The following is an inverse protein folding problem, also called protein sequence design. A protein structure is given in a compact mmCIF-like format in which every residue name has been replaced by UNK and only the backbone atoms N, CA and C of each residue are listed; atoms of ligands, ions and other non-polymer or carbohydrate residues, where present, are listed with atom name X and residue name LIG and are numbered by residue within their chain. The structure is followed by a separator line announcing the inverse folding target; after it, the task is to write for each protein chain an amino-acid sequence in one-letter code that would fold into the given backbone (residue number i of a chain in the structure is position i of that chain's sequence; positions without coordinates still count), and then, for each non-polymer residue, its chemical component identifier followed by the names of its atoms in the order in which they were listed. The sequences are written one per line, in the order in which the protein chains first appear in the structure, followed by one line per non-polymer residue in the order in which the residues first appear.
data_IF_903918068627
#
_entry.id   IF_903918068627
#
_cell.length_a   1.000
_cell.length_b   1.000
_cell.length_c   1.000
_cell.angle_alpha   90.00
_cell.angle_beta   90.00
_cell.angle_gamma   90.00
#
_symmetry.space_group_name_H-M   'P 1'
#
loop_
_entity.id
_entity.type
_entity.pdbx_description
1 polymer ?
#
# COMPACT_ATOMS: atom_id res chain seq x y z
N UNK A 1 3.49 -2.61 31.52
CA UNK A 1 4.70 -1.77 31.13
C UNK A 1 4.35 -1.73 29.56
N UNK A 2 3.58 -0.01 29.29
CA UNK A 2 3.27 -0.04 27.76
C UNK A 2 4.96 0.32 27.71
N UNK A 3 5.11 -0.12 25.83
CA UNK A 3 6.57 0.47 25.42
C UNK A 3 6.44 1.76 25.17
N UNK A 4 6.64 2.75 25.05
CA UNK A 4 6.93 3.82 24.32
C UNK A 4 7.50 3.43 23.17
N UNK A 5 6.24 3.67 21.99
CA UNK A 5 7.23 3.64 21.04
C UNK A 5 7.25 4.84 20.28
N UNK A 6 8.90 5.21 20.25
CA UNK A 6 9.38 6.86 20.22
C UNK A 6 9.30 6.86 18.78
N UNK A 7 8.81 7.97 18.67
CA UNK A 7 7.84 7.86 16.74
C UNK A 7 9.19 8.17 16.09
N UNK A 8 9.53 7.44 14.92
CA UNK A 8 10.80 7.35 13.93
C UNK A 8 10.43 8.24 13.48
N UNK A 9 11.17 9.23 12.92
CA UNK A 9 10.85 9.94 11.48
C UNK A 9 12.58 9.67 10.34
N UNK A 10 12.58 8.65 10.22
CA UNK A 10 13.50 7.55 9.70
C UNK A 10 13.68 7.37 8.56
N UNK A 11 12.34 7.34 7.87
CA UNK A 11 12.18 7.02 6.37
C UNK A 11 12.69 7.75 5.23
N UNK A 12 13.25 7.04 4.31
CA UNK A 12 13.96 7.83 3.11
C UNK A 12 13.76 9.01 2.74
N UNK A 13 12.12 8.66 2.74
CA UNK A 13 11.49 9.77 2.24
C UNK A 13 11.23 11.38 2.70
N UNK A 14 10.90 10.83 4.07
CA UNK A 14 11.38 11.93 5.45
C UNK A 14 12.66 11.95 5.56
N UNK A 15 13.38 11.45 5.59
CA UNK A 15 14.64 12.43 5.37
C UNK A 15 15.18 13.14 4.25
N UNK A 16 14.40 13.05 2.79
CA UNK A 16 14.64 13.53 1.70
C UNK A 16 13.82 14.74 2.21
N UNK A 17 12.88 14.98 2.77
CA UNK A 17 12.18 16.25 3.09
C UNK A 17 13.10 17.39 3.74
N UNK A 18 13.63 16.47 4.72
CA UNK A 18 14.42 17.13 5.88
C UNK A 18 15.95 17.84 4.86
N UNK A 19 16.51 17.05 4.09
CA UNK A 19 17.54 17.53 3.50
C UNK A 19 17.08 18.75 2.52
N UNK A 20 15.85 18.57 1.50
CA UNK A 20 15.70 19.75 0.94
C UNK A 20 15.55 20.39 1.48
N UNK A 21 14.78 20.81 2.77
CA UNK A 21 14.57 22.10 3.36
C UNK A 21 15.88 22.80 4.55
N UNK A 22 16.95 21.52 5.18
CA UNK A 22 18.19 22.32 5.47
C UNK A 22 19.22 22.43 3.81
N UNK A 23 19.38 21.81 3.13
CA UNK A 23 20.84 21.91 2.24
C UNK A 23 20.55 22.67 0.88
N UNK A 24 18.84 22.80 0.53
CA UNK A 24 18.48 23.37 -0.68
C UNK A 24 18.07 24.99 -0.15
N UNK A 25 17.75 25.52 1.17
CA UNK A 25 17.38 26.17 1.63
C UNK A 25 15.84 26.72 0.96
N UNK A 26 15.39 25.45 0.47
CA UNK A 26 13.86 24.84 -0.22
C UNK A 26 12.75 25.85 0.68
N UNK A 27 13.13 26.32 1.72
CA UNK A 27 12.08 27.38 2.91
C UNK A 27 10.50 28.05 1.77
N UNK A 28 11.52 28.65 0.89
CA UNK A 28 10.82 29.33 -0.22
C UNK A 28 9.78 28.40 -1.41
N UNK A 29 10.14 27.64 -1.54
CA UNK A 29 9.07 25.92 -2.55
C UNK A 29 7.98 26.33 -1.54
N UNK A 30 7.62 26.41 -0.78
CA UNK A 30 6.33 25.82 -0.11
C UNK A 30 5.57 26.84 -0.06
N UNK A 31 4.04 26.92 0.02
CA UNK A 31 3.12 28.03 -0.20
C UNK A 31 3.42 28.60 1.55
N UNK A 32 3.56 29.91 1.50
CA UNK A 32 3.57 30.74 2.82
C UNK A 32 4.72 30.39 3.40
N UNK A 33 5.74 31.52 3.39
CA UNK A 33 7.05 31.64 3.95
C UNK A 33 6.85 31.45 5.61
N UNK A 34 8.01 30.45 6.38
CA UNK A 34 7.70 31.07 8.00
C UNK A 34 7.48 29.90 8.95
N UNK A 35 6.84 28.55 8.21
CA UNK A 35 6.63 27.81 8.68
C UNK A 35 7.85 26.33 8.48
N UNK A 36 8.76 26.16 9.65
CA UNK A 36 9.15 24.64 9.03
C UNK A 36 8.47 23.62 8.82
N UNK A 37 8.49 23.20 7.75
CA UNK A 37 7.64 22.27 7.12
C UNK A 37 8.08 20.70 7.31
N UNK A 38 9.05 20.69 7.99
CA UNK A 38 9.36 19.17 8.31
C UNK A 38 9.20 19.19 10.50
N UNK A 39 9.83 20.08 10.83
CA UNK A 39 8.75 20.71 12.38
C UNK A 39 7.19 19.95 12.24
N UNK A 40 6.27 20.52 11.45
CA UNK A 40 4.96 20.54 10.97
C UNK A 40 4.79 18.81 11.32
N UNK A 41 4.85 18.28 10.05
CA UNK A 41 5.42 17.24 9.73
C UNK A 41 5.54 16.65 10.60
N UNK A 42 6.48 16.85 11.61
CA UNK A 42 6.67 15.63 12.94
C UNK A 42 5.72 15.64 14.06
N UNK A 43 5.29 17.44 14.05
CA UNK A 43 4.15 17.44 14.93
C UNK A 43 2.48 16.41 14.31
N UNK A 44 2.73 16.65 13.16
CA UNK A 44 1.35 15.79 12.54
C UNK A 44 1.61 14.37 12.79
N UNK A 45 2.73 13.78 12.91
CA UNK A 45 2.59 12.09 13.01
C UNK A 45 2.51 11.72 14.64
N UNK A 46 3.41 12.78 15.69
CA UNK A 46 3.50 12.32 16.72
C UNK A 46 2.07 12.10 16.93
N UNK A 47 0.86 13.32 16.32
CA UNK A 47 -0.46 13.63 16.96
C UNK A 47 -1.17 12.50 16.73
N UNK A 48 -0.98 12.17 15.66
CA UNK A 48 -1.81 10.98 14.90
C UNK A 48 -1.26 9.65 15.35
N UNK A 49 -0.21 9.64 16.17
CA UNK A 49 0.45 8.43 16.66
C UNK A 49 -0.44 8.27 18.34
N UNK A 50 -0.42 9.25 18.74
CA UNK A 50 -0.73 9.31 20.19
C UNK A 50 -2.36 9.19 19.73
N UNK A 51 -3.11 10.18 19.02
CA UNK A 51 -4.44 10.53 19.43
C UNK A 51 -5.09 8.96 18.23
N UNK A 52 -4.44 8.71 16.90
CA UNK A 52 -5.14 7.76 15.99
C UNK A 52 -4.82 6.38 16.22
N UNK A 53 -3.75 6.29 16.26
CA UNK A 53 -3.23 5.14 15.64
C UNK A 53 -2.68 4.16 16.76
N UNK A 54 -1.91 4.51 17.89
CA UNK A 54 -2.48 3.72 18.95
C UNK A 54 -3.26 2.92 19.50
N UNK A 55 -4.68 3.31 19.56
CA UNK A 55 -5.64 2.47 19.48
C UNK A 55 -6.31 2.03 18.29
N UNK A 56 -5.70 2.23 16.68
CA UNK A 56 -6.69 2.57 15.66
C UNK A 56 -7.26 1.03 15.38
N UNK A 57 -6.81 -0.42 15.71
CA UNK A 57 -7.70 -1.42 15.90
C UNK A 57 -8.30 -1.77 16.08
N UNK A 58 -8.89 -1.63 17.74
CA UNK A 58 -9.43 -1.44 17.96
C UNK A 58 -11.39 -0.75 17.71
N UNK A 59 -10.89 0.33 16.75
CA UNK A 59 -12.28 1.16 15.83
C UNK A 59 -12.58 0.41 14.58
N UNK A 60 -12.00 -1.15 14.61
CA UNK A 60 -12.16 -1.55 13.33
C UNK A 60 -13.26 -2.70 13.94
N UNK A 61 -14.40 -2.80 13.04
CA UNK A 61 -15.66 -3.91 13.23
C UNK A 61 -15.34 -4.62 12.20
N UNK A 62 -16.17 -5.85 12.41
CA UNK A 62 -16.48 -7.06 11.55
C UNK A 62 -16.85 -6.34 9.93
N UNK A 63 -17.25 -5.29 9.69
CA UNK A 63 -18.48 -4.44 8.92
C UNK A 63 -17.18 -3.71 8.13
N UNK A 64 -15.90 -3.85 8.24
CA UNK A 64 -14.41 -3.51 8.22
C UNK A 64 -14.34 -4.25 7.04
N UNK A 65 -14.22 -5.59 7.02
CA UNK A 65 -13.85 -6.25 6.17
C UNK A 65 -12.66 -6.74 6.66
N UNK A 66 -11.33 -7.62 5.35
CA UNK A 66 -10.27 -7.95 5.74
C UNK A 66 -9.49 -6.84 6.69
N UNK A 67 -10.07 -5.74 6.63
CA UNK A 67 -8.77 -4.94 7.67
C UNK A 67 -9.29 -4.77 9.06
N UNK A 68 -10.71 -4.93 9.21
CA UNK A 68 -10.45 -5.43 10.52
C UNK A 68 -9.38 -6.49 11.40
N UNK A 69 -8.74 -7.09 10.76
CA UNK A 69 -8.11 -8.85 10.99
C UNK A 69 -6.59 -8.51 9.90
N UNK A 70 -6.25 -7.26 10.17
CA UNK A 70 -4.71 -6.63 9.94
C UNK A 70 -4.18 -4.88 11.02
N UNK A 71 -3.30 -4.86 11.18
CA UNK A 71 -2.74 -4.05 11.84
C UNK A 71 -2.62 -2.81 10.53
N UNK A 72 -3.44 -1.33 11.07
CA UNK A 72 -3.34 -0.16 10.22
C UNK A 72 -2.95 0.60 10.91
N UNK A 73 -1.49 0.31 12.26
CA UNK A 73 -0.55 0.96 13.12
C UNK A 73 0.12 2.10 12.47
N UNK A 74 1.00 2.80 13.31
CA UNK A 74 2.23 3.83 12.73
C UNK A 74 3.16 2.69 11.68
N UNK A 75 3.01 1.45 12.06
CA UNK A 75 4.08 0.76 11.84
C UNK A 75 3.53 0.49 9.88
N UNK A 76 2.41 0.15 9.84
CA UNK A 76 1.71 0.07 8.01
C UNK A 76 1.82 1.77 7.68
N UNK A 77 1.64 2.56 8.12
CA UNK A 77 1.96 4.17 7.51
C UNK A 77 3.54 4.26 7.33
N UNK A 78 4.37 3.48 8.22
CA UNK A 78 6.25 3.47 8.19
C UNK A 78 5.99 2.94 6.84
N UNK A 79 5.60 1.82 6.33
CA UNK A 79 5.84 0.54 5.66
C UNK A 79 5.19 1.57 4.32
N UNK A 80 4.12 2.35 4.13
CA UNK A 80 3.25 3.02 3.19
C UNK A 80 4.64 4.12 2.50
N UNK A 81 5.06 4.83 3.63
CA UNK A 81 6.07 5.82 3.21
C UNK A 81 7.18 5.60 2.92
N UNK A 82 8.15 4.20 3.16
CA UNK A 82 8.65 3.49 2.41
C UNK A 82 8.46 3.14 1.22
N UNK A 83 7.34 2.48 1.25
CA UNK A 83 7.28 1.66 -0.57
C UNK A 83 6.67 3.02 -1.37
N UNK A 84 6.48 4.19 -1.08
CA UNK A 84 5.90 5.57 -2.07
C UNK A 84 7.71 5.87 -2.25
N UNK A 85 8.63 5.85 -1.31
CA UNK A 85 10.24 6.13 -1.81
C UNK A 85 10.59 5.47 -2.78
N UNK A 86 10.64 4.09 -2.45
CA UNK A 86 11.27 2.79 -3.55
C UNK A 86 10.34 3.25 -4.55
N UNK A 87 9.03 3.62 -5.02
CA UNK A 87 8.34 3.62 -6.41
C UNK A 87 9.33 5.09 -6.87
N UNK A 88 9.36 5.92 -5.89
CA UNK A 88 10.01 6.77 -6.94
C UNK A 88 11.47 7.24 -7.26
N UNK A 89 11.94 6.04 -6.95
CA UNK A 89 13.59 5.23 -7.18
C UNK A 89 14.45 5.91 -5.99
N UNK A 90 14.07 6.04 -4.59
CA UNK A 90 14.52 6.61 -4.02
C UNK A 90 15.47 4.87 -3.01
N UNK A 91 16.51 4.97 -2.96
CA UNK A 91 17.72 3.96 -3.07
C UNK A 91 17.94 3.19 -4.22
N UNK A 92 17.81 3.77 -5.23
CA UNK A 92 18.04 2.69 -6.02
C UNK A 92 19.09 3.50 -7.22
N UNK A 93 20.04 2.80 -7.87
CA UNK A 93 21.18 3.44 -9.06
C UNK A 93 20.73 3.97 -9.84
N UNK A 94 19.45 4.32 -10.23
CA UNK A 94 19.17 4.80 -11.94
C UNK A 94 19.55 6.17 -11.75
N UNK A 95 20.00 6.60 -12.64
CA UNK A 95 20.66 7.49 -13.23
C UNK A 95 19.84 8.74 -12.94
N UNK A 96 18.71 8.84 -13.61
CA UNK A 96 17.57 9.66 -13.35
C UNK A 96 16.53 9.16 -12.33
N UNK A 97 16.50 8.58 -10.77
CA UNK A 97 15.25 8.74 -10.23
C UNK A 97 14.55 9.44 -10.06
N UNK A 98 12.87 9.23 -10.45
CA UNK A 98 11.59 10.39 -10.17
C UNK A 98 11.77 11.27 -9.09
N UNK A 99 12.06 10.88 -8.21
CA UNK A 99 12.30 11.95 -6.57
C UNK A 99 12.90 13.14 -6.92
N UNK A 100 14.31 13.24 -7.69
CA UNK A 100 14.57 14.27 -7.81
C UNK A 100 14.16 15.12 -8.68
N UNK A 101 12.88 15.29 -9.65
CA UNK A 101 11.38 15.63 -9.77
C UNK A 101 10.53 15.89 -9.50
N UNK A 102 10.63 15.31 -8.03
CA UNK A 102 9.44 16.54 -7.14
C UNK A 102 9.90 17.37 -6.09
N UNK A 103 9.28 18.02 -6.52
CA UNK A 103 9.17 19.39 -5.40
C UNK A 103 9.00 19.11 -3.89
N UNK A 104 10.02 20.13 -3.00
CA UNK A 104 10.04 19.98 -1.39
C UNK A 104 8.27 20.22 -1.40
N UNK A 105 7.64 20.44 -1.81
CA UNK A 105 5.68 20.22 -1.33
C UNK A 105 5.15 19.67 -1.83
N UNK A 106 5.62 18.93 -2.68
CA UNK A 106 5.09 17.46 -3.15
C UNK A 106 5.63 16.34 -2.33
N UNK A 107 6.86 16.40 -1.72
CA UNK A 107 7.24 15.15 -0.99
C UNK A 107 6.34 15.84 0.47
N UNK A 108 6.27 16.67 1.06
CA UNK A 108 5.54 17.52 2.20
C UNK A 108 3.98 16.81 1.81
N UNK A 109 3.07 16.78 1.25
CA UNK A 109 2.13 16.99 0.86
C UNK A 109 1.75 15.15 0.58
N UNK A 110 2.75 14.48 -0.72
CA UNK A 110 2.74 13.47 -0.07
C UNK A 110 2.84 12.48 1.33
N UNK A 111 3.55 13.05 2.18
CA UNK A 111 3.94 12.20 3.20
C UNK A 111 3.02 13.00 4.32
N UNK A 112 2.13 13.56 4.32
CA UNK A 112 1.17 14.11 5.40
C UNK A 112 0.25 13.26 4.88
N UNK A 113 -0.16 13.05 3.20
CA UNK A 113 -1.61 12.35 3.17
C UNK A 113 -1.17 11.09 3.43
N UNK A 114 -0.17 10.18 3.34
CA UNK A 114 0.28 8.77 4.00
C UNK A 114 0.25 8.95 5.26
N UNK A 115 0.48 9.80 6.21
CA UNK A 115 0.34 9.66 7.37
C UNK A 115 -2.01 9.66 7.31
N UNK A 116 -2.32 10.22 7.21
CA UNK A 116 -4.15 10.15 7.44
C UNK A 116 -4.76 9.20 6.48
N UNK A 117 -4.12 8.69 5.19
CA UNK A 117 -4.34 8.28 4.32
C UNK A 117 -5.96 7.02 5.25
N UNK A 118 -5.23 6.50 6.33
CA UNK A 118 -5.70 5.04 7.19
C UNK A 118 -6.76 5.31 8.34
N UNK A 119 -6.62 7.11 8.79
CA UNK A 119 -6.53 7.68 10.04
C UNK A 119 -7.93 7.43 10.28
N UNK A 120 -8.91 7.54 9.31
CA UNK A 120 -10.56 7.57 9.30
C UNK A 120 -10.84 6.28 9.87
N UNK A 121 -10.30 5.24 9.64
CA UNK A 121 -10.78 4.03 10.41
C UNK A 121 -10.72 4.10 11.40
N UNK A 122 -10.34 4.61 12.46
CA UNK A 122 -10.73 4.93 14.34
C UNK A 122 -12.12 4.91 14.46
N UNK A 123 -12.56 5.31 13.46
CA UNK A 123 -14.04 5.81 14.08
C UNK A 123 -14.86 4.82 12.77
N UNK A 124 -14.75 3.72 12.36
CA UNK A 124 -15.03 2.93 11.35
C UNK A 124 -14.43 2.81 9.68
N UNK A 125 -14.79 2.13 9.00
CA UNK A 125 -14.26 1.77 7.69
C UNK A 125 -15.37 3.05 7.11
N UNK A 126 -16.14 3.09 6.44
CA UNK A 126 -17.27 3.37 6.16
C UNK A 126 -17.18 4.65 6.40
N UNK A 127 -17.07 5.35 4.87
CA UNK A 127 -16.70 6.99 4.67
C UNK A 127 -15.47 7.66 5.48
N UNK A 128 -14.23 6.38 5.91
CA UNK A 128 -13.08 6.81 6.60
C UNK A 128 -12.30 8.33 5.65
N UNK A 129 -12.40 7.88 4.21
CA UNK A 129 -11.58 8.39 3.65
C UNK A 129 -12.01 10.03 3.20
N UNK A 130 -13.38 9.87 3.56
CA UNK A 130 -14.02 11.42 3.74
C UNK A 130 -13.49 12.07 5.11
N UNK A 131 -13.51 11.37 6.15
CA UNK A 131 -12.78 11.50 7.64
C UNK A 131 -11.00 12.02 7.55
N UNK A 132 -10.55 11.79 6.40
CA UNK A 132 -8.92 12.39 6.47
C UNK A 132 -9.04 13.58 6.57
N UNK A 133 -10.15 14.42 5.69
CA UNK A 133 -10.17 16.20 6.02
C UNK A 133 -10.14 16.42 7.55
N UNK A 134 -11.29 15.48 8.15
CA UNK A 134 -11.40 16.16 9.64
C UNK A 134 -10.21 15.99 10.72
N UNK A 135 -9.40 14.82 10.25
CA UNK A 135 -8.20 14.19 11.10
C UNK A 135 -6.96 15.38 11.07
N UNK A 136 -7.10 15.53 9.39
CA UNK A 136 -5.90 16.46 9.60
C UNK A 136 -6.28 17.98 9.33
N UNK A 137 -7.56 18.83 9.75
CA UNK A 137 -7.84 19.75 10.66
C UNK A 137 -7.53 19.52 11.82
N UNK A 138 -7.94 18.89 12.26
CA UNK A 138 -7.34 18.53 14.10
C UNK A 138 -5.61 18.48 14.47
N UNK A 139 -4.79 17.69 13.86
CA UNK A 139 -3.79 17.10 14.11
C UNK A 139 -2.74 18.79 13.70
N UNK A 140 -3.21 19.04 12.33
CA UNK A 140 -2.56 20.16 12.20
C UNK A 140 -2.69 21.70 12.69
N UNK A 141 -3.65 21.44 13.77
CA UNK A 141 -3.30 22.67 14.70
C UNK A 141 -4.06 24.11 14.11
N UNK A 142 -4.27 24.20 12.96
CA UNK A 142 -4.56 25.48 12.26
C UNK A 142 -3.33 26.32 11.31
N UNK A 143 -2.28 25.21 11.62
CA UNK A 143 -1.07 25.17 10.81
C UNK A 143 -0.80 25.28 9.70
N UNK A 144 -2.12 24.84 8.96
CA UNK A 144 -2.09 24.21 7.28
C UNK A 144 -3.67 25.65 6.87
N UNK A 145 -2.94 25.81 5.65
CA UNK A 145 -3.68 26.57 4.81
C UNK A 145 -5.22 25.65 4.41
N UNK A 146 -6.86 26.50 4.48
CA UNK A 146 -7.83 25.21 3.64
C UNK A 146 -7.55 24.34 2.63
N UNK A 147 -6.93 25.57 1.89
CA UNK A 147 -6.66 24.57 0.46
C UNK A 147 -5.55 23.83 0.21
N UNK A 148 -4.22 23.81 1.51
CA UNK A 148 -3.48 22.94 1.92
C UNK A 148 -3.70 21.34 1.88
N UNK A 149 -4.73 22.03 3.35
CA UNK A 149 -6.06 20.62 3.79
C UNK A 149 -6.80 20.22 2.62
N UNK A 150 -7.00 21.00 1.90
CA UNK A 150 -8.02 20.22 1.08
C UNK A 150 -7.38 18.87 -0.20
N UNK A 151 -6.04 19.97 -0.65
CA UNK A 151 -5.30 19.18 -1.29
C UNK A 151 -4.89 17.83 -0.74
N UNK A 152 -3.90 17.77 0.52
CA UNK A 152 -3.83 16.50 0.98
C UNK A 152 -4.62 16.15 1.57
N UNK A 153 -5.51 16.42 2.30
CA UNK A 153 -6.80 15.17 2.27
C UNK A 153 -7.74 14.83 1.01
N UNK A 154 -7.31 15.42 -0.16
CA UNK A 154 -8.06 14.84 -1.58
C UNK A 154 -7.00 13.66 -1.95
N UNK A 155 -5.39 14.05 -2.00
CA UNK A 155 -4.95 12.72 -1.97
C UNK A 155 -4.61 11.59 -1.03
N UNK A 156 -5.11 11.93 0.09
CA UNK A 156 -5.29 10.89 0.90
C UNK A 156 -6.68 10.00 0.54
N UNK A 157 -7.64 10.64 0.30
CA UNK A 157 -9.30 10.21 0.01
C UNK A 157 -8.55 9.31 -1.22
N UNK A 158 -8.29 9.87 -2.04
CA UNK A 158 -8.13 9.18 -3.53
C UNK A 158 -6.98 7.87 -3.76
N UNK A 159 -6.89 7.64 -2.69
CA UNK A 159 -6.18 5.76 -2.06
C UNK A 159 -6.80 5.06 -2.36
N UNK A 160 -8.19 5.07 -2.05
CA UNK A 160 -9.29 3.88 -2.19
C UNK A 160 -10.72 4.50 -1.95
N UNK A 161 -11.65 3.72 -1.88
CA UNK A 161 -13.23 3.76 -2.19
C UNK A 161 -13.73 4.48 -3.21
N UNK A 162 -14.82 4.70 -3.02
CA UNK A 162 -15.65 4.97 -4.63
C UNK A 162 -16.00 6.75 -4.89
N UNK A 163 -15.99 7.15 -6.12
CA UNK A 163 -16.72 8.16 -6.55
C UNK A 163 -17.92 8.58 -6.15
N UNK A 164 -18.35 10.51 -6.55
CA UNK A 164 -19.39 10.34 -6.05
C UNK A 164 -20.52 9.95 -6.73
N UNK A 165 -20.30 9.19 -7.79
CA UNK A 165 -21.13 8.49 -8.94
C UNK A 165 -20.89 6.85 -8.64
N UNK A 166 -20.33 6.59 -7.68
CA UNK A 166 -20.22 5.25 -7.33
C UNK A 166 -18.90 4.28 -7.86
N UNK A 167 -18.33 5.58 -8.74
CA UNK A 167 -17.10 4.71 -10.24
C UNK A 167 -15.97 3.96 -8.84
N UNK A 168 -15.18 3.60 -9.70
CA UNK A 168 -13.75 3.34 -8.63
C UNK A 168 -12.74 4.22 -9.84
N UNK A 169 -12.92 5.29 -10.25
CA UNK A 169 -11.74 6.33 -10.56
C UNK A 169 -11.92 7.29 -10.01
N UNK A 170 -11.12 7.22 -8.62
CA UNK A 170 -11.23 8.36 -8.04
C UNK A 170 -9.93 8.76 -7.47
N UNK A 171 -8.87 8.98 -8.34
CA UNK A 171 -7.63 9.45 -9.06
C UNK A 171 -7.97 10.23 -9.93
N UNK A 172 -8.71 9.87 -11.19
CA UNK A 172 -9.34 10.56 -12.00
C UNK A 172 -10.47 11.99 -12.03
N UNK A 173 -11.45 11.46 -10.90
CA UNK A 173 -12.41 12.76 -10.02
C UNK A 173 -11.47 13.86 -9.46
N UNK A 174 -9.88 13.90 -8.89
CA UNK A 174 -9.02 14.42 -8.57
C UNK A 174 -9.27 16.07 -9.62
N UNK A 175 -9.84 16.77 -9.65
CA UNK A 175 -10.57 18.33 -9.60
C UNK A 175 -9.16 19.19 -10.60
N UNK A 176 -8.18 18.94 -10.31
CA UNK A 176 -7.13 19.02 -11.51
C UNK A 176 -5.63 18.65 -11.41
N UNK A 177 -5.46 17.56 -12.74
CA UNK A 177 -3.84 17.36 -12.53
C UNK A 177 -2.75 18.42 -12.09
N UNK A 178 -3.13 19.58 -12.05
CA UNK A 178 -2.34 20.37 -11.39
C UNK A 178 -3.10 21.14 -10.45
N UNK A 179 -2.92 20.88 -9.11
CA UNK A 179 -3.29 22.04 -8.05
C UNK A 179 -2.23 22.57 -7.84
N UNK A 180 -2.78 23.93 -6.24
CA UNK A 180 -2.06 24.62 -5.69
C UNK A 180 -2.52 25.44 -5.12
N UNK A 181 -1.50 26.22 -3.89
CA UNK A 181 -1.60 27.26 -3.34
C UNK A 181 -0.59 28.44 -3.28
N UNK A 182 -1.60 29.19 -3.54
CA UNK A 182 -0.53 30.37 -3.83
C UNK A 182 -0.19 29.78 -5.73
N UNK A 183 1.23 30.17 -5.88
CA UNK A 183 2.44 30.16 -7.12
C UNK A 183 3.08 28.79 -7.02
N UNK A 184 2.83 27.95 -5.97
CA UNK A 184 3.22 26.45 -5.54
C UNK A 184 2.58 25.65 -6.12
N UNK A 185 2.46 25.04 -7.40
CA UNK A 185 1.99 23.75 -7.72
C UNK A 185 2.22 22.79 -7.29
N UNK A 186 1.35 21.84 -7.51
CA UNK A 186 1.30 19.94 -6.78
C UNK A 186 0.79 19.29 -7.97
N UNK A 187 1.35 18.17 -8.24
CA UNK A 187 0.45 16.89 -9.01
C UNK A 187 -0.40 16.24 -8.36
N UNK A 188 -1.77 16.53 -7.78
CA UNK A 188 -2.42 15.35 -6.84
C UNK A 188 -2.29 14.23 -7.33
N UNK A 189 -3.03 14.14 -8.60
CA UNK A 189 -2.90 12.86 -9.04
C UNK A 189 -1.60 11.77 -9.15
N UNK A 190 -0.64 12.45 -9.53
CA UNK A 190 0.26 11.88 -9.13
C UNK A 190 0.97 11.18 -7.93
N UNK A 191 0.18 12.13 -7.03
CA UNK A 191 0.29 11.89 -5.73
C UNK A 191 -0.29 10.70 -5.32
N UNK A 192 -1.33 10.61 -5.48
CA UNK A 192 -2.13 10.00 -5.02
C UNK A 192 -2.52 8.46 -5.82
N UNK A 193 -1.23 8.02 -6.86
CA UNK A 193 -1.28 7.51 -7.60
C UNK A 193 0.32 6.61 -6.76
N UNK A 194 1.19 7.35 -6.58
CA UNK A 194 2.08 7.39 -5.84
C UNK A 194 1.35 6.04 -4.57
N UNK A 195 1.06 6.69 -3.63
CA UNK A 195 0.03 6.88 -2.34
C UNK A 195 -0.58 5.45 -2.29
N UNK A 196 -1.69 5.29 -3.50
CA UNK A 196 -2.45 3.84 -3.58
C UNK A 196 -1.70 3.03 -4.01
N UNK A 197 -0.74 3.16 -4.79
CA UNK A 197 0.58 1.80 -4.95
C UNK A 197 1.31 1.24 -3.90
N UNK A 198 1.58 2.44 -3.36
CA UNK A 198 2.56 2.16 -2.20
C UNK A 198 1.93 1.46 -1.16
N UNK A 199 0.63 1.90 -1.01
CA UNK A 199 -0.14 1.26 0.23
C UNK A 199 -0.80 0.11 -0.18
N UNK A 200 -1.07 -0.51 -1.57
CA UNK A 200 -0.77 -1.88 -2.36
C UNK A 200 0.57 -2.81 -2.11
N UNK A 201 1.40 -2.24 -1.88
CA UNK A 201 2.43 -3.05 -2.10
C UNK A 201 3.19 -2.70 -0.68
N UNK A 202 2.56 -2.02 0.67
CA UNK A 202 2.79 -2.37 2.36
C UNK A 202 2.50 -3.34 2.85
N UNK A 203 1.67 -4.13 2.11
CA UNK A 203 1.85 -5.92 2.73
C UNK A 203 2.93 -6.71 3.02
N UNK A 204 2.94 -6.88 4.60
CA UNK A 204 3.89 -7.55 5.09
C UNK A 204 3.87 -8.29 6.78
N UNK A 205 4.87 -9.18 6.91
CA UNK A 205 4.56 -10.21 7.83
C UNK A 205 4.14 -9.02 9.28
N UNK A 206 4.37 -7.48 9.05
CA UNK A 206 4.49 -7.04 10.58
C UNK A 206 2.68 -6.56 10.43
N UNK A 207 1.84 -6.30 9.26
CA UNK A 207 0.29 -6.13 9.04
C UNK A 207 -0.38 -7.32 9.89
N UNK A 208 -0.07 -8.81 9.48
CA UNK A 208 -0.28 -9.59 10.46
C UNK A 208 -0.87 -9.35 11.79
N UNK A 209 -2.04 -9.38 12.11
CA UNK A 209 -2.33 -9.14 13.55
C UNK A 209 -2.67 -10.87 13.94
N UNK A 210 -2.76 -10.55 15.78
CA UNK A 210 -2.97 -12.21 16.59
C UNK A 210 -4.56 -12.14 16.58
N UNK A 211 -5.82 -11.64 15.62
CA UNK A 211 -6.77 -11.89 15.90
C UNK A 211 -7.29 -13.45 15.76
N UNK A 212 -8.28 -13.97 16.29
CA UNK A 212 -8.20 -15.53 15.95
C UNK A 212 -9.72 -15.94 15.50
N UNK A 213 -10.09 -15.10 14.96
CA UNK A 213 -11.81 -15.34 14.41
C UNK A 213 -11.52 -15.88 12.87
N UNK A 214 -12.51 -16.69 12.20
CA UNK A 214 -12.42 -17.75 11.26
C UNK A 214 -11.93 -16.63 9.76
N UNK A 215 -13.01 -15.82 9.98
CA UNK A 215 -12.48 -14.70 8.86
C UNK A 215 -11.09 -13.77 8.90
N UNK A 216 -10.25 -13.76 9.76
CA UNK A 216 -8.98 -13.36 9.96
C UNK A 216 -7.82 -14.01 9.50
N UNK A 217 -8.63 -15.69 8.88
CA UNK A 217 -7.52 -16.42 8.72
C UNK A 217 -6.26 -16.26 7.03
N UNK A 218 -7.38 -15.52 6.38
CA UNK A 218 -6.61 -15.38 4.95
C UNK A 218 -5.91 -14.06 5.48
N UNK A 219 -6.70 -12.56 5.60
CA UNK A 219 -5.99 -11.53 5.23
C UNK A 219 -4.51 -11.53 6.73
N UNK A 220 -4.39 -12.46 7.43
CA UNK A 220 -3.27 -12.94 8.47
C UNK A 220 -2.31 -13.49 7.93
N UNK A 221 -2.34 -14.99 6.89
CA UNK A 221 -2.21 -15.81 6.27
C UNK A 221 -1.39 -14.90 4.78
N UNK A 222 -1.70 -13.94 4.03
CA UNK A 222 -1.50 -13.33 3.33
C UNK A 222 -0.47 -12.48 3.93
N UNK A 223 -0.29 -11.78 4.52
CA UNK A 223 0.72 -10.71 4.94
C UNK A 223 2.01 -11.76 5.48
N UNK A 224 1.37 -12.40 6.14
CA UNK A 224 2.43 -13.69 6.83
C UNK A 224 3.16 -14.24 5.57
N UNK A 225 2.43 -14.42 4.55
CA UNK A 225 3.38 -15.01 3.09
C UNK A 225 4.14 -13.96 2.12
N UNK A 226 3.34 -13.15 1.87
CA UNK A 226 4.17 -12.37 0.93
C UNK A 226 5.46 -11.33 1.35
N UNK A 227 6.52 -10.92 0.18
CA UNK A 227 7.16 -10.24 0.52
C UNK A 227 7.34 -9.42 -0.73
N UNK A 228 6.72 -8.00 -0.91
CA UNK A 228 6.54 -7.47 -2.15
C UNK A 228 8.00 -6.70 -3.01
N UNK A 229 8.28 -6.93 -3.26
CA UNK A 229 9.98 -5.98 -3.90
C UNK A 229 9.26 -4.94 -4.70
N UNK A 230 10.67 -3.63 -4.90
CA UNK A 230 10.19 -2.80 -5.88
C UNK A 230 11.43 -2.31 -6.89
N UNK A 231 11.61 -2.83 -8.05
CA UNK A 231 12.54 -2.49 -8.64
C UNK A 231 12.50 -1.55 -9.46
N UNK A 232 12.97 -0.65 -9.37
CA UNK A 232 12.38 0.94 -10.17
C UNK A 232 13.10 0.44 -11.21
N UNK A 233 14.62 0.58 -11.34
CA UNK A 233 14.85 0.83 -12.57
C UNK A 233 15.19 -0.41 -13.64
N UNK A 234 14.56 -1.40 -13.23
CA UNK A 234 13.83 -2.43 -14.57
C UNK A 234 12.37 -2.88 -14.69
N UNK A 235 11.69 -1.39 -14.00
CA UNK A 235 10.09 -1.04 -13.94
C UNK A 235 9.26 -2.14 -14.20
N UNK A 236 9.62 -3.05 -12.45
CA UNK A 236 9.14 -4.17 -12.48
C UNK A 236 8.64 -4.48 -10.64
N UNK A 237 7.81 -4.95 -10.81
CA UNK A 237 7.25 -5.18 -9.42
C UNK A 237 7.42 -6.65 -9.36
N UNK A 238 7.73 -7.35 -7.77
CA UNK A 238 7.85 -8.70 -7.76
C UNK A 238 6.91 -9.04 -6.54
N UNK A 239 6.07 -10.13 -6.28
CA UNK A 239 5.05 -10.36 -5.44
C UNK A 239 5.72 -11.92 -4.54
N UNK A 240 6.64 -12.29 -4.11
CA UNK A 240 7.22 -13.33 -3.72
C UNK A 240 6.62 -13.86 -2.66
N UNK A 241 6.41 -15.31 -2.36
CA UNK A 241 5.39 -15.90 -1.75
C UNK A 241 5.91 -16.97 -1.23
N UNK A 242 6.27 -17.42 -0.16
CA UNK A 242 6.55 -18.53 0.70
C UNK A 242 5.82 -19.54 1.38
N UNK A 243 5.15 -20.98 1.16
CA UNK A 243 3.93 -21.44 1.30
C UNK A 243 4.41 -22.49 2.42
N UNK A 244 3.84 -23.05 3.30
CA UNK A 244 4.06 -24.00 3.62
C UNK A 244 2.78 -25.41 3.54
N UNK A 245 3.54 -26.42 3.03
CA UNK A 245 2.59 -28.14 2.75
C UNK A 245 1.23 -27.55 3.72
N UNK A 246 1.13 -26.69 4.96
CA UNK A 246 -0.26 -26.47 5.47
C UNK A 246 -1.32 -25.61 4.32
N UNK A 247 -0.23 -24.05 4.56
CA UNK A 247 -1.15 -23.23 3.66
C UNK A 247 -1.55 -23.78 2.12
N UNK A 248 -0.58 -24.84 1.60
CA UNK A 248 -1.04 -25.23 -0.05
C UNK A 248 -2.21 -26.20 0.07
N UNK A 249 -2.63 -26.65 1.23
CA UNK A 249 -4.21 -27.59 1.51
C UNK A 249 -5.13 -27.04 2.23
N UNK A 250 -5.13 -25.34 2.75
CA UNK A 250 -5.79 -24.73 3.64
C UNK A 250 -7.16 -24.32 2.33
N UNK A 251 -8.12 -24.90 3.10
CA UNK A 251 -9.42 -24.65 2.60
C UNK A 251 -10.29 -23.85 3.73
N UNK A 252 -11.08 -22.32 3.27
CA UNK A 252 -11.44 -21.61 4.69
C UNK A 252 -12.29 -20.85 3.91
N UNK A 253 -12.96 -19.89 5.28
CA UNK A 253 -13.92 -18.53 4.70
C UNK A 253 -12.66 -18.01 4.42
N UNK A 254 -12.74 -16.61 3.48
CA UNK A 254 -12.37 -15.30 3.34
C UNK A 254 -12.92 -14.35 4.44
N UNK A 255 -12.57 -12.95 4.38
CA UNK A 255 -12.87 -11.91 4.82
C UNK A 255 -14.61 -11.91 4.77
N UNK A 256 -15.06 -12.06 3.44
CA UNK A 256 -16.28 -11.93 3.16
C UNK A 256 -17.32 -13.14 3.13
N UNK A 257 -16.74 -14.12 3.68
CA UNK A 257 -16.97 -15.50 3.87
C UNK A 257 -17.56 -16.49 3.24
N UNK A 258 -16.61 -15.71 2.04
CA UNK A 258 -16.72 -17.14 1.00
C UNK A 258 -15.65 -17.91 0.81
N UNK A 259 -16.22 -19.20 0.22
CA UNK A 259 -14.97 -20.55 0.96
C UNK A 259 -14.04 -20.57 -0.14
N UNK A 260 -13.04 -20.53 -0.40
CA UNK A 260 -11.84 -21.08 -1.31
C UNK A 260 -11.24 -21.22 -0.56
N UNK A 261 -10.04 -22.03 -1.54
CA UNK A 261 -8.72 -22.15 -1.12
C UNK A 261 -7.52 -21.42 -1.38
N UNK A 262 -6.47 -21.02 0.31
CA UNK A 262 -5.69 -20.48 0.43
C UNK A 262 -4.63 -19.28 -1.23
N UNK A 263 -4.56 -20.36 -1.41
CA UNK A 263 -4.02 -19.99 -3.18
C UNK A 263 -5.18 -19.45 -3.90
N UNK A 264 -6.33 -19.62 -3.66
CA UNK A 264 -6.79 -18.98 -4.54
C UNK A 264 -7.16 -17.62 -3.91
N UNK A 265 -7.51 -16.76 -2.74
CA UNK A 265 -7.11 -15.97 -1.89
C UNK A 265 -5.79 -15.28 -2.50
N UNK A 266 -4.83 -15.74 -2.64
CA UNK A 266 -3.48 -15.40 -3.64
C UNK A 266 -3.92 -14.82 -4.57
N UNK A 267 -4.31 -15.76 -5.36
CA UNK A 267 -4.61 -15.28 -6.77
C UNK A 267 -5.39 -14.30 -7.09
N UNK A 268 -6.27 -14.15 -6.14
CA UNK A 268 -7.40 -12.71 -6.41
C UNK A 268 -6.75 -11.57 -5.86
N UNK A 269 -5.90 -11.45 -4.35
CA UNK A 269 -4.97 -10.55 -3.78
C UNK A 269 -3.61 -9.74 -5.44
N UNK A 270 -3.49 -11.16 -6.11
CA UNK A 270 -2.55 -10.35 -7.17
C UNK A 270 -2.92 -9.98 -8.41
N UNK A 271 -4.34 -10.30 -8.63
CA UNK A 271 -5.28 -9.96 -9.72
C UNK A 271 -5.14 -8.42 -9.10
N UNK A 272 -5.85 -8.10 -8.29
CA UNK A 272 -6.07 -6.65 -7.36
C UNK A 272 -4.79 -5.74 -7.88
N UNK A 273 -3.52 -6.88 -7.35
CA UNK A 273 -2.34 -5.77 -7.34
C UNK A 273 -1.97 -5.17 -8.73
N UNK A 274 -2.14 -6.40 -9.42
CA UNK A 274 -2.10 -5.62 -11.49
C UNK A 274 -2.86 -4.85 -11.69
N UNK A 275 -4.73 -4.85 -11.30
CA UNK A 275 -5.52 -4.05 -11.46
C UNK A 275 -4.98 -2.76 -11.05
N UNK A 276 -4.62 -2.64 -9.98
CA UNK A 276 -4.10 -1.12 -9.09
C UNK A 276 -2.64 -0.61 -10.21
N UNK A 277 -1.68 -1.49 -10.43
CA UNK A 277 -0.58 -1.72 -11.17
C UNK A 277 -0.98 -0.21 -12.44
N UNK A 278 -1.68 -0.99 -12.81
CA UNK A 278 -2.22 -0.65 -14.41
C UNK A 278 -3.05 0.74 -14.45
N UNK A 279 -3.94 1.24 -13.04
CA UNK A 279 -5.11 2.15 -12.83
C UNK A 279 -3.46 3.31 -12.77
N UNK A 280 -2.52 3.06 -11.64
CA UNK A 280 -1.89 3.82 -11.19
C UNK A 280 -0.91 4.10 -12.20
N UNK A 281 -0.09 3.75 -12.96
CA UNK A 281 0.47 3.65 -13.96
C UNK A 281 0.20 5.11 -15.08
N UNK A 282 -1.28 5.05 -15.51
CA UNK A 282 -2.09 6.29 -16.27
C UNK A 282 -1.42 7.22 -15.58
N UNK A 283 -1.33 7.79 -14.26
CA UNK A 283 -0.77 8.77 -13.61
C UNK A 283 0.63 8.84 -13.09
N UNK A 284 1.06 7.86 -13.91
CA UNK A 284 2.53 8.04 -13.03
C UNK A 284 3.47 7.84 -14.30
N UNK A 285 2.81 8.26 -16.15
CA UNK A 285 3.32 8.03 -17.33
C UNK A 285 4.66 8.93 -17.12
N UNK A 286 5.25 8.88 -17.57
CA UNK A 286 6.77 9.60 -17.85
C UNK A 286 7.57 10.22 -16.47
N UNK A 287 6.81 9.07 -15.42
CA UNK A 287 7.55 9.52 -14.00
C UNK A 287 7.97 8.38 -13.51
N UNK A 288 7.10 7.69 -12.75
CA UNK A 288 7.34 6.68 -12.21
C UNK A 288 6.70 5.31 -12.41
N UNK A 289 6.72 4.58 -13.97
CA UNK A 289 5.95 3.43 -14.02
C UNK A 289 6.73 1.95 -13.84
N UNK A 290 5.67 1.04 -13.64
CA UNK A 290 5.65 0.03 -13.38
C UNK A 290 5.36 -0.87 -14.85
N UNK A 291 6.26 -2.09 -15.32
CA UNK A 291 5.50 -2.18 -16.81
C UNK A 291 5.25 -3.99 -16.61
N UNK A 292 5.71 -4.78 -15.36
CA UNK A 292 5.22 -5.93 -15.12
C UNK A 292 5.16 -6.04 -14.14
N UNK A 293 4.04 -6.94 -13.33
CA UNK A 293 4.40 -8.00 -11.73
C UNK A 293 4.76 -9.36 -12.70
N UNK A 294 5.86 -9.85 -11.27
CA UNK A 294 6.51 -11.12 -11.73
C UNK A 294 5.90 -11.76 -10.35
N UNK A 295 5.55 -12.91 -10.11
CA UNK A 295 4.66 -13.78 -8.84
C UNK A 295 5.44 -15.19 -9.15
N UNK A 296 5.89 -14.66 -8.35
CA UNK A 296 7.07 -16.43 -7.54
C UNK A 296 6.36 -16.74 -6.29
N UNK A 297 6.09 -17.82 -6.10
CA UNK A 297 5.51 -18.81 -5.16
C UNK A 297 6.25 -20.06 -5.06
N UNK A 298 6.76 -19.96 -3.83
CA UNK A 298 7.62 -21.11 -3.39
C UNK A 298 6.90 -21.93 -2.56
N UNK A 299 6.87 -23.36 -3.04
CA UNK A 299 6.26 -24.12 -2.03
C UNK A 299 7.05 -24.86 -1.20
N UNK A 300 7.29 -25.43 0.44
CA UNK A 300 7.49 -26.24 0.61
C UNK A 300 6.73 -27.24 1.37
N UNK A 301 7.44 -28.83 1.05
CA UNK A 301 6.68 -30.02 0.72
C UNK A 301 7.41 -30.48 2.40
N UNK A 302 8.33 -30.54 3.22
CA UNK A 302 9.20 -30.71 4.49
C UNK A 302 10.27 -29.96 4.57
N UNK A 303 11.01 -29.97 6.20
CA UNK A 303 12.27 -28.58 6.45
C UNK A 303 13.00 -28.06 5.75
N UNK A 304 13.06 -28.72 4.32
CA UNK A 304 14.18 -28.56 3.89
C UNK A 304 14.26 -29.01 2.59
N UNK A 305 12.91 -29.80 1.57
CA UNK A 305 12.47 -30.24 0.44
C UNK A 305 11.39 -29.25 -0.29
N UNK A 306 11.57 -28.15 -1.09
CA UNK A 306 11.54 -27.79 -2.18
C UNK A 306 10.33 -28.37 -3.30
N UNK A 307 9.04 -28.04 -3.39
CA UNK A 307 8.22 -28.16 -4.52
C UNK A 307 9.54 -27.47 -5.91
N UNK A 308 8.94 -27.44 -7.69
CA UNK A 308 8.87 -26.30 -8.41
C UNK A 308 7.79 -25.42 -7.73
N UNK A 309 8.77 -24.19 -7.85
CA UNK A 309 8.12 -22.52 -7.83
C UNK A 309 7.43 -22.69 -8.81
N UNK A 310 5.92 -21.34 -8.77
CA UNK A 310 4.96 -21.42 -8.86
C UNK A 310 5.70 -20.21 -9.96
N UNK A 311 5.97 -19.70 -10.74
CA UNK A 311 6.55 -18.63 -11.58
C UNK A 311 5.54 -18.25 -12.91
N UNK A 312 4.84 -16.81 -12.55
CA UNK A 312 4.88 -16.23 -14.17
C UNK A 312 5.03 -14.82 -14.01
N UNK A 313 4.91 -14.37 -15.21
CA UNK A 313 4.89 -12.69 -15.21
C UNK A 313 3.36 -11.74 -15.73
N UNK A 314 2.97 -11.13 -15.21
CA UNK A 314 1.60 -10.21 -15.15
C UNK A 314 2.56 -8.73 -16.04
N UNK A 315 2.21 -8.83 -17.17
CA UNK A 315 2.41 -7.61 -18.11
C UNK A 315 1.08 -7.35 -19.44
N UNK A 316 1.17 -5.88 -19.75
CA UNK A 316 0.48 -5.58 -20.99
C UNK A 316 1.23 -6.35 -22.04
N UNK A 317 0.52 -7.35 -22.90
CA UNK A 317 1.38 -8.11 -24.13
C UNK A 317 0.43 -7.95 -25.19
N UNK A 318 0.75 -7.95 -26.16
CA UNK A 318 0.30 -7.34 -27.71
C UNK A 318 -0.77 -6.75 -27.88
N UNK A 319 -1.51 -6.73 -28.38
CA UNK A 319 -3.16 -6.04 -28.47
C UNK A 319 -4.07 -6.17 -27.33
N UNK A 320 -4.78 -5.00 -26.70
CA UNK A 320 -5.71 -5.34 -25.86
C UNK A 320 -6.93 -6.98 -26.17
N UNK A 321 -7.05 -7.60 -25.98
CA UNK A 321 -8.07 -9.12 -26.19
C UNK A 321 -8.14 -9.29 -25.10
N UNK A 322 -9.67 -10.06 -24.90
CA UNK A 322 -10.69 -9.80 -24.05
C UNK A 322 -10.47 -10.45 -22.94
N UNK A 323 -9.38 -11.07 -22.81
CA UNK A 323 -8.62 -12.05 -21.46
C UNK A 323 -8.25 -10.78 -20.22
N UNK A 324 -9.12 -10.89 -19.14
CA UNK A 324 -8.74 -10.46 -18.03
C UNK A 324 -7.62 -10.85 -17.32
N UNK A 325 -6.99 -10.23 -16.62
CA UNK A 325 -5.54 -10.93 -15.73
C UNK A 325 -5.92 -11.64 -15.03
N UNK A 326 -7.23 -11.63 -14.31
CA UNK A 326 -7.73 -11.97 -13.39
C UNK A 326 -7.91 -13.69 -14.15
N UNK A 327 -8.84 -13.76 -14.87
CA UNK A 327 -8.89 -15.41 -15.85
C UNK A 327 -7.20 -16.26 -15.60
N UNK A 328 -6.44 -15.05 -16.42
CA UNK A 328 -4.78 -15.91 -16.17
C UNK A 328 -4.47 -16.16 -14.84
N UNK A 329 -4.43 -15.16 -13.61
CA UNK A 329 -4.52 -15.52 -12.34
C UNK A 329 -4.48 -17.28 -11.81
N UNK A 330 -6.27 -17.10 -12.34
CA UNK A 330 -7.20 -18.33 -12.03
C UNK A 330 -6.34 -19.35 -12.42
N UNK A 331 -6.17 -19.38 -13.46
CA UNK A 331 -5.31 -20.63 -14.75
C UNK A 331 -3.87 -21.21 -13.95
N UNK A 332 -3.34 -19.93 -14.13
CA UNK A 332 -2.27 -20.30 -13.13
C UNK A 332 -1.66 -20.31 -11.62
N UNK A 333 -2.75 -19.95 -10.79
CA UNK A 333 -2.72 -20.21 -9.76
C UNK A 333 -4.30 -21.04 -9.09
N UNK A 334 -4.43 -22.15 -9.40
CA UNK A 334 -5.64 -23.50 -8.99
C UNK A 334 -5.55 -24.06 -7.92
N UNK A 335 -6.10 -23.02 -6.65
CA UNK A 335 -5.80 -23.95 -5.27
C UNK A 335 -5.92 -25.06 -5.29
N UNK A 336 -7.33 -25.64 -5.95
CA UNK A 336 -7.76 -27.05 -6.10
C UNK A 336 -7.15 -28.01 -6.49
N UNK A 337 -6.46 -28.00 -7.75
CA UNK A 337 -5.61 -28.37 -8.46
C UNK A 337 -3.62 -28.97 -7.57
N UNK A 338 -3.89 -27.91 -7.33
CA UNK A 338 -2.28 -27.63 -6.52
C UNK A 338 -2.52 -28.24 -4.92
N UNK A 339 -3.90 -27.97 -4.33
CA UNK A 339 -3.90 -29.11 -2.61
C UNK A 339 -4.08 -30.33 -3.41
N UNK A 340 -4.75 -30.69 -4.37
CA UNK A 340 -5.07 -32.43 -4.76
C UNK A 340 -3.35 -32.61 -5.30
N UNK A 341 -2.81 -32.26 -5.39
CA UNK A 341 -1.42 -32.75 -6.06
C UNK A 341 -0.60 -33.03 -4.46
N UNK A 342 -0.62 -32.04 -3.56
CA UNK A 342 0.34 -31.73 -2.19
C UNK A 342 -0.38 -32.73 -1.99
N UNK A 343 -1.76 -33.29 -1.60
CA UNK A 343 -2.06 -34.47 -0.87
C UNK A 343 -1.69 -35.64 -1.39
N UNK A 344 -1.91 -35.73 -2.32
CA UNK A 344 -1.07 -36.95 -3.18
C UNK A 344 0.18 -37.15 -2.73
N UNK A 345 1.19 -36.49 -3.20
CA UNK A 345 2.86 -36.45 -2.77
C UNK A 345 2.59 -36.93 -1.06
N UNK A 346 1.70 -36.12 -0.27
CA UNK A 346 2.28 -36.80 1.06
C UNK A 346 1.74 -37.74 1.33
N UNK A 347 0.79 -38.59 0.67
CA UNK A 347 0.28 -40.07 1.09
C UNK A 347 1.26 -40.85 0.42
N UNK A 348 2.32 -40.49 -0.72
CA UNK A 348 2.82 -41.44 -0.88
C UNK A 348 4.33 -41.54 -0.27
N UNK A 349 4.50 -40.13 0.27
CA UNK A 349 5.97 -40.01 1.31
C UNK A 349 5.16 -40.56 2.99
N UNK A 350 4.29 -40.79 3.12
CA UNK A 350 3.98 -41.14 4.90
C UNK A 350 4.91 -41.68 5.61
N UNK A 351 5.42 -42.82 4.81
CA UNK A 351 6.17 -43.95 5.38
C UNK A 351 8.07 -43.82 5.45
N UNK A 352 8.11 -42.48 5.18
CA UNK A 352 9.91 -42.08 5.06
C UNK A 352 10.01 -41.11 6.11
#
# INVERSE_FOLDING_TARGET
MTQSYDVKFSNPLEIRLKELLECNNSHNDFPHCGIDRFDLYKNIKSKLNDDYYRDVDSGLTKDSGGAAYTHHDLGHVDDVIRKAGQIVGLGSEANTPAFESMKPYEVFVLLVACLIHDAGNKTGRKGHAAKARKVLVEVSDGRLAQKEISIISNVAKAHGGETLSGGKDTIGELLSPKDGVDNTKVRPQMLAAILRLADELAENYRRASTRNEPESVFPNLYCKRISPHIDYESRRLTLDFTLSDKDCKLYAKDEYGVEMYFLDYIANRVSKTELERRYCDRYLRGFATFEEIRVKIELLRKAEDWAEPIFFTLKEDGYPTDKPSEIVTKELIDGKRIATSYRAYCKEHQDD
#
